data_IF_463145062667
#
_entry.id   IF_463145062667
#
_cell.length_a   1.000
_cell.length_b   1.000
_cell.length_c   1.000
_cell.angle_alpha   90.00
_cell.angle_beta   90.00
_cell.angle_gamma   90.00
#
_symmetry.space_group_name_H-M   'P 1'
#
loop_
_entity.id
_entity.type
_entity.pdbx_description
1 polymer ?
#
# COMPACT_ATOMS: atom_id res chain seq x y z
N UNK A 1 10.51 31.25 -9.13
CA UNK A 1 9.40 30.86 -8.47
C UNK A 1 9.77 29.50 -7.73
N UNK A 2 10.01 29.79 -6.49
CA UNK A 2 10.53 28.49 -5.70
C UNK A 2 9.40 26.99 -5.85
N UNK A 3 9.73 26.46 -6.63
CA UNK A 3 8.64 25.14 -6.79
C UNK A 3 9.09 24.58 -5.20
N UNK A 4 8.15 24.59 -4.07
CA UNK A 4 7.97 24.12 -2.96
C UNK A 4 8.28 22.06 -3.27
N UNK A 5 9.32 22.09 -3.43
CA UNK A 5 9.29 20.37 -3.60
C UNK A 5 9.33 20.21 -2.56
N UNK A 6 8.31 18.97 -1.95
CA UNK A 6 7.85 18.24 -1.00
C UNK A 6 8.86 17.77 -0.19
N UNK A 7 9.44 17.82 0.96
CA UNK A 7 10.24 17.00 1.86
C UNK A 7 9.91 15.58 2.22
N UNK A 8 10.47 14.77 1.44
CA UNK A 8 9.95 13.76 1.79
C UNK A 8 10.86 13.22 2.79
N UNK A 9 11.14 13.35 4.12
CA UNK A 9 11.62 12.39 5.07
C UNK A 9 11.47 11.42 5.49
N UNK A 10 12.19 10.64 5.99
CA UNK A 10 11.42 9.19 6.83
C UNK A 10 10.51 9.00 7.40
N UNK A 11 10.22 10.25 7.60
CA UNK A 11 9.39 10.63 8.65
C UNK A 11 8.33 10.58 8.15
N UNK A 12 7.99 11.03 7.18
CA UNK A 12 7.04 11.71 6.20
C UNK A 12 6.74 10.35 5.28
N UNK A 13 7.68 9.89 5.11
CA UNK A 13 7.09 8.61 4.17
C UNK A 13 6.58 7.77 4.93
N UNK A 14 7.33 7.39 6.26
CA UNK A 14 6.43 6.50 7.25
C UNK A 14 4.84 6.60 7.30
N UNK A 15 4.36 7.70 7.65
CA UNK A 15 3.30 8.34 7.80
C UNK A 15 1.92 8.44 6.91
N UNK A 16 2.85 8.58 5.46
CA UNK A 16 2.22 8.21 4.18
C UNK A 16 1.46 6.55 4.28
N UNK A 17 2.83 5.80 4.36
CA UNK A 17 2.57 4.21 4.49
C UNK A 17 1.72 3.52 5.77
N UNK A 18 2.05 3.84 6.40
CA UNK A 18 1.03 3.81 7.78
C UNK A 18 -0.23 4.31 7.76
N UNK A 19 -0.90 5.69 6.83
CA UNK A 19 -1.63 5.84 7.10
C UNK A 19 -2.41 4.76 5.64
N UNK A 20 -1.58 4.23 4.86
CA UNK A 20 -2.36 3.37 3.43
C UNK A 20 -2.31 2.28 4.19
N UNK A 21 -1.69 1.49 4.96
CA UNK A 21 -2.29 0.48 5.87
C UNK A 21 -3.61 0.51 6.47
N UNK A 22 -3.72 1.35 7.26
CA UNK A 22 -5.24 2.33 8.26
C UNK A 22 -6.18 1.89 7.23
N UNK A 23 -6.23 2.51 5.87
CA UNK A 23 -7.20 3.00 4.96
C UNK A 23 -7.39 1.71 4.26
N UNK A 24 -6.26 0.49 4.30
CA UNK A 24 -6.59 -1.02 3.27
C UNK A 24 -7.02 -1.73 5.05
N UNK A 25 -6.85 -1.52 6.21
CA UNK A 25 -7.46 -2.30 7.19
C UNK A 25 -9.04 -1.73 6.80
N UNK A 26 -9.64 -0.59 6.64
CA UNK A 26 -10.83 -0.33 6.52
C UNK A 26 -11.46 -0.64 5.63
N UNK A 27 -11.03 -1.69 4.50
CA UNK A 27 -11.13 -1.74 3.33
C UNK A 27 -11.59 -0.81 2.25
N UNK A 28 -11.00 0.18 2.26
CA UNK A 28 -11.02 1.62 2.01
C UNK A 28 -9.89 0.96 0.38
N UNK A 29 -9.67 0.11 0.35
CA UNK A 29 -8.63 -0.63 -0.66
C UNK A 29 -9.51 -1.45 -1.99
N UNK A 30 -9.66 -0.93 -3.22
CA UNK A 30 -9.69 -1.57 -4.60
C UNK A 30 -8.67 -2.79 -4.70
N UNK A 31 -8.89 -3.50 -5.73
CA UNK A 31 -8.16 -4.39 -6.56
C UNK A 31 -6.44 -4.30 -6.36
N UNK A 32 -6.72 -2.75 -7.05
CA UNK A 32 -5.08 -2.32 -7.01
C UNK A 32 -4.67 -1.28 -5.98
N UNK A 33 -5.31 -0.61 -5.74
CA UNK A 33 -5.19 0.99 -5.00
C UNK A 33 -6.08 1.81 -3.94
N UNK A 34 -5.81 2.61 -3.57
CA UNK A 34 -6.87 3.24 -2.33
C UNK A 34 -8.29 3.57 -3.16
N UNK A 35 -9.61 3.11 -2.07
CA UNK A 35 -10.74 3.50 -3.19
C UNK A 35 -10.90 5.36 -3.16
N UNK A 36 -11.42 5.81 -3.96
CA UNK A 36 -12.04 7.60 -3.72
C UNK A 36 -12.08 7.86 -2.70
N UNK A 37 -12.88 7.23 -1.51
CA UNK A 37 -12.91 7.47 -0.08
C UNK A 37 -12.10 7.08 0.74
N UNK A 38 -10.89 6.32 0.50
CA UNK A 38 -9.80 5.72 1.03
C UNK A 38 -8.78 7.00 0.48
N UNK A 39 -8.56 7.24 -0.44
CA UNK A 39 -8.05 8.82 -0.87
C UNK A 39 -8.26 10.14 -0.29
N UNK A 40 -9.48 10.34 -0.11
CA UNK A 40 -9.96 11.16 0.71
C UNK A 40 -9.63 11.38 2.16
N UNK A 41 -9.82 10.33 2.80
CA UNK A 41 -9.38 9.95 4.16
C UNK A 41 -7.87 10.35 4.35
N UNK A 42 -7.52 9.48 3.53
CA UNK A 42 -5.78 9.78 3.81
C UNK A 42 -5.25 11.10 3.44
N UNK A 43 -5.75 12.13 2.77
CA UNK A 43 -5.18 13.38 2.56
C UNK A 43 -5.62 13.91 3.51
N UNK A 44 -6.80 13.80 4.25
CA UNK A 44 -7.18 14.96 5.54
C UNK A 44 -6.34 14.06 6.83
N UNK A 45 -6.36 12.85 6.47
CA UNK A 45 -5.04 12.19 8.12
C UNK A 45 -3.74 12.72 8.02
N UNK A 46 -3.32 12.51 6.64
CA UNK A 46 -1.98 12.94 6.20
C UNK A 46 -1.74 14.58 6.47
N UNK A 47 -2.46 15.42 6.21
CA UNK A 47 -2.45 17.19 6.30
C UNK A 47 -2.05 17.44 7.78
N UNK A 48 -3.52 16.71 8.89
CA UNK A 48 -3.22 16.96 9.91
C UNK A 48 -2.44 16.09 10.82
N UNK A 49 -1.35 15.37 10.38
CA UNK A 49 -0.48 14.29 11.09
C UNK A 49 0.58 15.01 10.58
N UNK A 50 0.71 15.65 9.59
CA UNK A 50 2.23 16.11 8.94
C UNK A 50 2.45 17.99 9.18
N UNK A 51 1.27 18.37 9.25
CA UNK A 51 1.36 19.95 8.91
C UNK A 51 1.19 20.30 7.50
N UNK A 52 2.55 19.21 6.59
CA UNK A 52 2.22 19.74 5.35
C UNK A 52 1.08 19.22 4.35
N UNK A 53 0.71 20.62 3.87
CA UNK A 53 -0.25 20.77 3.37
C UNK A 53 0.42 20.06 1.62
N UNK A 54 0.18 18.95 1.49
CA UNK A 54 0.45 18.37 0.25
C UNK A 54 -0.38 18.06 -0.42
N UNK A 55 -0.25 18.33 -1.54
CA UNK A 55 -1.58 17.94 -2.73
C UNK A 55 -1.84 16.88 -3.01
N UNK A 56 -2.80 16.56 -3.75
CA UNK A 56 -3.28 14.89 -3.65
C UNK A 56 -2.83 14.10 -4.94
N UNK A 57 -1.73 14.79 -5.66
CA UNK A 57 -1.02 14.79 -6.81
C UNK A 57 0.27 14.48 -6.34
N UNK A 58 0.58 14.83 -4.95
CA UNK A 58 1.87 15.00 -4.61
C UNK A 58 1.83 12.96 -4.00
N UNK A 59 1.16 13.22 -2.92
CA UNK A 59 0.84 12.25 -1.88
C UNK A 59 1.07 10.86 -3.01
N UNK A 60 -0.32 10.49 -4.20
CA UNK A 60 0.01 9.43 -4.98
C UNK A 60 0.98 9.69 -5.94
N UNK A 61 2.05 9.94 -6.44
CA UNK A 61 3.30 10.39 -7.11
C UNK A 61 4.12 10.05 -5.84
N UNK A 62 4.15 9.99 -5.04
CA UNK A 62 5.10 9.30 -3.90
C UNK A 62 4.35 7.81 -3.53
N UNK A 63 3.52 7.72 -3.52
CA UNK A 63 3.27 6.21 -3.25
C UNK A 63 3.16 4.96 -4.05
N UNK A 64 3.26 5.98 -5.36
CA UNK A 64 3.53 5.14 -6.73
C UNK A 64 5.59 4.98 -6.73
N UNK A 65 6.19 6.07 -6.61
CA UNK A 65 7.74 5.97 -6.47
C UNK A 65 8.01 5.13 -5.58
N UNK A 66 7.00 5.54 -4.37
CA UNK A 66 7.69 4.00 -3.16
C UNK A 66 7.45 2.26 -4.09
N UNK A 67 6.06 2.79 -4.12
CA UNK A 67 5.73 0.74 -4.67
C UNK A 67 6.80 0.44 -6.20
N UNK A 68 7.34 1.40 -6.94
CA UNK A 68 7.89 1.08 -8.45
C UNK A 68 9.54 1.08 -7.63
N UNK A 69 9.98 1.40 -6.40
CA UNK A 69 11.19 1.00 -6.05
C UNK A 69 11.34 -0.09 -5.06
N UNK A 70 9.95 -0.74 -4.58
CA UNK A 70 10.07 -1.30 -3.96
C UNK A 70 9.74 -3.09 -4.88
N UNK A 71 8.95 -2.94 -6.21
CA UNK A 71 9.17 -3.63 -6.72
C UNK A 71 10.46 -4.16 -7.69
N UNK A 72 10.85 -3.24 -8.32
CA UNK A 72 12.74 -3.08 -8.73
C UNK A 72 13.31 -3.92 -7.92
N UNK A 73 13.64 -3.74 -6.39
CA UNK A 73 13.92 -4.40 -5.14
C UNK A 73 13.49 -5.47 -5.19
N UNK A 74 12.23 -6.52 -5.18
CA UNK A 74 11.41 -7.51 -5.42
C UNK A 74 11.94 -8.09 -6.63
N UNK A 75 12.03 -7.48 -7.32
CA UNK A 75 12.62 -8.29 -8.66
C UNK A 75 14.25 -8.90 -8.69
N UNK A 76 14.74 -7.87 -8.00
CA UNK A 76 16.42 -8.13 -8.43
C UNK A 76 16.68 -8.88 -6.76
N UNK A 77 15.78 -9.46 -6.04
CA UNK A 77 15.67 -10.38 -4.96
C UNK A 77 15.51 -11.77 -5.30
N UNK A 78 14.70 -11.59 -6.40
CA UNK A 78 14.26 -12.89 -7.10
C UNK A 78 15.11 -13.42 -8.00
N UNK A 79 15.90 -12.31 -8.66
CA UNK A 79 17.23 -13.02 -9.60
C UNK A 79 18.61 -12.92 -9.22
N UNK A 80 18.97 -12.66 -7.77
CA UNK A 80 19.87 -12.83 -7.41
C UNK A 80 19.95 -14.18 -6.51
N UNK A 81 19.05 -14.78 -6.21
CA UNK A 81 18.81 -16.49 -6.68
C UNK A 81 19.25 -17.11 -7.08
N UNK A 82 19.24 -17.02 -8.75
CA UNK A 82 19.52 -17.61 -9.65
C UNK A 82 20.96 -17.70 -10.54
N UNK A 83 22.24 -16.53 -9.96
CA UNK A 83 23.12 -16.84 -10.25
C UNK A 83 24.14 -16.60 -9.76
N UNK A 84 24.53 -17.14 -8.68
CA UNK A 84 25.96 -17.04 -8.16
C UNK A 84 27.13 -17.93 -8.67
N UNK A 85 27.27 -17.29 -9.93
CA UNK A 85 28.42 -17.52 -11.04
C UNK A 85 29.99 -17.19 -10.23
N UNK A 86 30.35 -18.51 -9.47
CA UNK A 86 31.58 -18.06 -8.58
C UNK A 86 32.85 -18.55 -10.12
N UNK A 87 32.78 -17.80 -10.81
CA UNK A 87 33.79 -17.18 -11.79
C UNK A 87 34.19 -15.95 -12.49
N UNK A 88 34.47 -14.85 -11.99
CA UNK A 88 35.61 -14.07 -12.84
C UNK A 88 35.65 -12.98 -11.73
N UNK A 89 37.26 -13.31 -11.04
CA UNK A 89 37.72 -12.08 -10.20
C UNK A 89 38.27 -11.48 -11.93
N UNK A 90 38.35 -10.16 -12.08
CA UNK A 90 39.67 -9.27 -12.84
C UNK A 90 39.27 -7.92 -12.22
N UNK A 91 40.53 -7.31 -11.78
CA UNK A 91 40.68 -6.20 -11.20
C UNK A 91 40.30 -5.05 -12.56
N UNK A 92 39.68 -4.23 -12.57
CA UNK A 92 39.73 -2.66 -13.46
C UNK A 92 38.97 -1.38 -13.09
N UNK A 93 39.35 -0.88 -12.37
CA UNK A 93 39.44 0.28 -12.57
C UNK A 93 38.65 1.60 -12.73
N UNK A 94 38.72 2.53 -12.21
CA UNK A 94 38.06 4.09 -12.17
C UNK A 94 38.37 4.68 -13.26
N UNK A 95 37.29 5.13 -13.60
CA UNK A 95 37.38 6.11 -14.80
C UNK A 95 36.31 7.37 -14.15
N UNK A 96 36.44 8.61 -13.68
CA UNK A 96 35.74 9.72 -13.39
C UNK A 96 35.50 10.06 -15.18
N UNK A 97 34.33 10.97 -15.29
CA UNK A 97 34.66 11.78 -16.17
C UNK A 97 33.36 12.76 -15.92
N UNK A 98 33.31 14.23 -16.02
CA UNK A 98 32.35 14.98 -15.06
C UNK A 98 32.04 15.67 -16.27
N UNK A 99 31.40 16.84 -16.79
CA UNK A 99 30.54 18.25 -17.31
C UNK A 99 29.33 17.93 -18.14
N UNK A 100 28.71 18.88 -17.43
CA UNK A 100 28.72 20.38 -18.10
C UNK A 100 27.38 20.48 -18.85
N UNK A 101 26.35 20.90 -18.80
CA UNK A 101 25.18 21.78 -19.50
C UNK A 101 24.55 21.24 -20.82
N UNK A 102 23.51 21.35 -21.36
CA UNK A 102 22.44 22.46 -21.73
C UNK A 102 21.13 22.69 -22.24
N UNK A 103 20.25 23.67 -21.95
CA UNK A 103 18.86 23.64 -22.24
C UNK A 103 18.09 23.16 -23.23
N UNK A 104 16.79 23.03 -22.77
CA UNK A 104 15.46 24.01 -22.95
C UNK A 104 15.61 24.12 -24.39
N UNK A 105 14.36 23.29 -25.52
CA UNK A 105 13.48 23.98 -25.88
C UNK A 105 12.24 24.36 -25.76
N UNK A 106 12.04 25.07 -25.58
CA UNK A 106 10.86 25.92 -25.84
C UNK A 106 9.99 25.73 -27.34
N UNK A 107 8.78 24.60 -27.48
CA UNK A 107 7.86 25.22 -28.78
C UNK A 107 6.79 24.81 -28.21
N UNK A 108 5.90 25.79 -28.41
CA UNK A 108 4.84 25.46 -28.11
C UNK A 108 3.42 25.34 -29.36
N UNK A 109 2.80 24.83 -28.75
CA UNK A 109 1.05 25.16 -29.71
C UNK A 109 -0.10 25.78 -28.94
N UNK A 110 -0.65 26.78 -29.19
CA UNK A 110 -1.42 27.63 -28.96
C UNK A 110 -2.83 27.17 -29.60
N UNK A 111 -3.95 26.74 -28.88
CA UNK A 111 -5.71 27.10 -29.25
C UNK A 111 -6.01 25.73 -28.34
N UNK A 112 -7.60 26.09 -27.81
CA UNK A 112 -8.16 27.35 -27.40
C UNK A 112 -9.32 27.19 -26.42
N UNK A 113 -9.67 28.22 -26.06
CA UNK A 113 -10.98 28.15 -25.22
C UNK A 113 -11.68 27.44 -24.13
N UNK A 114 -12.25 27.95 -23.02
CA UNK A 114 -12.94 28.85 -22.72
C UNK A 114 -13.18 29.19 -20.94
N UNK A 115 -12.46 29.78 -20.71
CA UNK A 115 -13.34 31.23 -20.13
C UNK A 115 -14.45 30.73 -19.23
N UNK A 116 -13.84 30.97 -17.70
CA UNK A 116 -15.23 31.76 -17.26
C UNK A 116 -14.18 32.60 -15.63
N UNK A 117 -14.00 33.88 -15.56
CA UNK A 117 -13.90 34.98 -14.93
C UNK A 117 -14.28 35.02 -13.74
N UNK A 118 -13.92 35.30 -12.36
CA UNK A 118 -12.95 36.44 -11.88
C UNK A 118 -13.63 36.32 -10.68
N UNK A 119 -12.65 36.68 -9.81
CA UNK A 119 -12.91 37.39 -7.95
C UNK A 119 -13.31 38.36 -8.27
N UNK A 120 -13.56 38.96 -6.75
CA UNK A 120 -12.72 39.30 -5.97
C UNK A 120 -13.35 39.41 -4.47
N UNK A 121 -11.83 39.85 -4.05
CA UNK A 121 -11.04 40.11 -2.29
C UNK A 121 -11.84 41.40 -2.16
N UNK A 122 -12.01 41.76 -0.93
CA UNK A 122 -11.63 42.89 -0.14
C UNK A 122 -11.01 43.11 0.89
N UNK A 123 -10.00 44.00 1.03
CA UNK A 123 -9.27 44.56 2.39
C UNK A 123 -9.74 44.75 3.02
N UNK A 124 -9.09 44.43 4.46
CA UNK A 124 -8.56 45.34 5.77
C UNK A 124 -9.86 45.26 6.83
N UNK A 125 -10.17 45.28 7.86
CA UNK A 125 -9.30 45.91 9.27
C UNK A 125 -10.33 45.06 10.54
N UNK A 126 -9.22 45.58 11.71
CA UNK A 126 -9.16 45.27 12.99
C UNK A 126 -10.56 44.41 13.68
N UNK A 127 -9.93 44.04 14.68
CA UNK A 127 -10.29 43.97 16.23
C UNK A 127 -11.49 42.92 16.09
N UNK A 128 -11.79 41.71 17.10
CA UNK A 128 -12.43 41.73 18.05
C UNK A 128 -12.10 40.07 18.71
N UNK A 129 -11.14 40.05 20.22
CA UNK A 129 -11.28 39.13 21.10
C UNK A 129 -12.67 38.76 21.48
N UNK A 130 -12.76 37.27 21.54
CA UNK A 130 -13.97 36.96 22.16
C UNK A 130 -13.53 35.48 22.64
N UNK A 131 -13.69 35.31 24.07
CA UNK A 131 -13.58 33.99 24.61
C UNK A 131 -14.27 33.25 24.51
N UNK A 132 -14.07 32.06 23.86
CA UNK A 132 -15.26 30.68 24.38
C UNK A 132 -14.32 29.94 24.92
N UNK A 133 -14.45 29.44 26.44
CA UNK A 133 -14.28 28.68 27.49
C UNK A 133 -13.87 27.00 26.57
N UNK A 134 -12.65 26.76 27.12
CA UNK A 134 -12.07 25.24 27.18
C UNK A 134 -12.99 24.41 28.39
N UNK A 135 -12.95 23.44 27.36
CA UNK A 135 -13.73 21.97 28.32
C UNK A 135 -12.47 20.92 27.82
N UNK A 136 -11.67 21.15 29.10
CA UNK A 136 -10.40 20.29 28.50
C UNK A 136 -11.21 18.91 29.26
N UNK A 137 -11.26 17.87 27.85
CA UNK A 137 -11.27 16.50 27.96
C UNK A 137 -9.77 16.34 27.39
N UNK A 138 -9.58 15.85 28.43
CA UNK A 138 -8.22 15.04 29.42
C UNK A 138 -8.55 13.63 28.17
N UNK A 139 -7.74 13.60 27.01
CA UNK A 139 -7.51 12.56 26.21
C UNK A 139 -6.60 12.01 26.92
N UNK A 140 -6.57 10.86 27.50
CA UNK A 140 -5.51 9.85 27.93
C UNK A 140 -4.46 9.54 26.43
N UNK A 141 -3.32 10.28 26.63
CA UNK A 141 -2.03 10.21 25.94
C UNK A 141 -1.44 8.90 26.02
N UNK A 142 -1.31 8.41 24.58
CA UNK A 142 -0.55 7.13 24.86
C UNK A 142 0.77 7.83 25.37
N UNK A 143 1.18 7.17 26.77
CA UNK A 143 2.46 7.53 27.47
C UNK A 143 3.64 7.07 26.39
N UNK A 144 4.61 8.54 26.71
CA UNK A 144 5.50 8.38 25.83
C UNK A 144 6.86 6.93 26.15
N UNK A 145 6.91 6.27 24.79
CA UNK A 145 7.80 5.08 25.51
C UNK A 145 8.92 5.52 25.31
N UNK A 146 9.39 5.30 26.20
CA UNK A 146 10.69 5.46 26.64
C UNK A 146 11.44 4.53 25.07
N UNK A 147 12.37 5.59 24.45
CA UNK A 147 13.19 4.81 23.34
C UNK A 147 13.76 3.76 23.35
N UNK A 148 13.24 2.71 23.45
CA UNK A 148 14.35 1.57 23.15
C UNK A 148 15.18 2.10 21.95
N UNK A 149 16.67 1.90 21.73
CA UNK A 149 17.55 2.04 20.72
C UNK A 149 16.94 1.77 19.20
N UNK A 150 17.28 2.87 18.25
CA UNK A 150 16.71 2.60 17.11
C UNK A 150 16.57 1.48 16.44
N UNK A 151 17.49 0.58 16.61
CA UNK A 151 17.13 -0.90 16.24
C UNK A 151 16.53 -1.99 16.58
N UNK A 152 16.17 -1.59 18.59
CA UNK A 152 14.90 -2.39 19.12
C UNK A 152 13.68 -1.49 18.04
N UNK A 153 13.07 -0.57 17.52
CA UNK A 153 11.98 -0.11 17.38
C UNK A 153 12.32 -0.95 15.58
N UNK A 154 13.08 -0.57 15.27
CA UNK A 154 13.32 -1.93 13.74
C UNK A 154 12.97 -2.94 13.78
N UNK A 155 13.93 -3.96 15.05
CA UNK A 155 13.31 -5.21 15.68
C UNK A 155 12.10 -5.70 15.90
N UNK A 156 11.31 -4.43 16.26
CA UNK A 156 9.94 -4.60 17.17
C UNK A 156 9.13 -4.92 15.51
N UNK A 157 9.15 -3.56 15.05
CA UNK A 157 8.75 -3.69 13.47
C UNK A 157 8.65 -4.78 12.56
N UNK A 158 10.08 -5.28 12.48
CA UNK A 158 10.54 -6.46 11.67
C UNK A 158 9.41 -7.69 12.10
N UNK A 159 9.65 -7.86 13.30
CA UNK A 159 8.42 -9.30 14.01
C UNK A 159 7.35 -9.29 14.33
N UNK A 160 6.91 -7.61 14.79
CA UNK A 160 5.40 -7.15 13.69
C UNK A 160 4.86 -7.59 12.45
N UNK A 161 5.35 -7.10 11.46
CA UNK A 161 5.60 -8.13 10.15
C UNK A 161 5.80 -9.02 10.09
N UNK A 162 6.55 -9.83 10.52
CA UNK A 162 6.77 -11.65 10.77
C UNK A 162 5.55 -12.41 10.91
N UNK A 163 5.52 -12.01 12.25
CA UNK A 163 3.52 -12.56 13.20
C UNK A 163 2.73 -12.76 11.91
N UNK A 164 2.70 -10.97 11.75
CA UNK A 164 1.34 -10.67 10.94
C UNK A 164 1.35 -11.60 9.88
N UNK A 165 2.90 -11.82 8.97
CA UNK A 165 2.41 -12.70 7.54
C UNK A 165 2.49 -14.29 8.43
N UNK A 166 2.94 -14.56 8.89
CA UNK A 166 3.05 -15.84 9.65
C UNK A 166 1.28 -15.81 9.65
N UNK A 167 0.54 -15.14 10.73
CA UNK A 167 -1.33 -15.48 10.94
C UNK A 167 -1.37 -15.28 9.55
N UNK A 168 -1.58 -14.62 8.55
CA UNK A 168 -2.24 -14.67 7.37
C UNK A 168 -1.68 -16.14 5.92
N UNK A 169 -0.39 -16.85 6.61
CA UNK A 169 -0.01 -18.23 6.13
C UNK A 169 -1.15 -18.95 6.79
N UNK A 170 -0.84 -18.79 8.04
CA UNK A 170 -1.82 -20.19 8.91
C UNK A 170 -3.54 -19.88 8.29
N UNK A 171 -3.48 -18.39 8.90
CA UNK A 171 -5.20 -18.43 8.30
C UNK A 171 -5.33 -19.40 6.97
N UNK A 172 -4.88 -18.78 5.69
CA UNK A 172 -4.43 -19.60 4.25
C UNK A 172 -5.05 -20.90 4.16
N UNK A 173 -3.97 -21.53 5.53
CA UNK A 173 -3.53 -23.16 5.26
C UNK A 173 -4.81 -23.42 5.86
N UNK A 174 -5.10 -23.31 6.99
CA UNK A 174 -6.53 -23.25 7.59
C UNK A 174 -7.63 -23.22 6.77
N UNK A 175 -7.80 -22.26 5.90
CA UNK A 175 -8.86 -22.04 4.92
C UNK A 175 -8.68 -23.48 3.89
N UNK A 176 -7.25 -23.80 3.20
CA UNK A 176 -7.29 -24.37 2.58
C UNK A 176 -7.35 -26.28 3.57
N UNK A 177 -6.94 -26.74 4.34
CA UNK A 177 -7.48 -27.61 5.35
C UNK A 177 -8.76 -27.75 4.93
N UNK A 178 -9.68 -26.83 5.92
CA UNK A 178 -11.13 -27.04 5.54
C UNK A 178 -11.58 -27.03 3.98
N UNK A 179 -11.59 -26.88 3.17
CA UNK A 179 -11.71 -27.16 1.65
C UNK A 179 -11.53 -28.64 1.44
N UNK A 180 -10.27 -28.98 1.27
CA UNK A 180 -9.68 -30.29 1.39
C UNK A 180 -10.59 -31.32 2.18
N UNK A 181 -10.96 -31.01 3.36
CA UNK A 181 -12.13 -31.86 4.06
C UNK A 181 -13.55 -31.84 3.61
N UNK A 182 -14.05 -30.79 3.10
CA UNK A 182 -15.27 -30.48 2.40
C UNK A 182 -15.06 -31.36 1.07
N UNK A 183 -13.98 -31.49 -0.08
CA UNK A 183 -13.90 -32.38 -0.75
C UNK A 183 -14.48 -33.75 -0.76
N UNK A 184 -13.25 -34.10 0.94
CA UNK A 184 -13.15 -35.76 0.99
C UNK A 184 -14.71 -36.65 1.71
N UNK A 185 -15.58 -34.88 2.76
CA UNK A 185 -16.81 -35.53 2.87
C UNK A 185 -18.18 -35.37 1.69
N UNK A 186 -17.97 -35.09 0.96
CA UNK A 186 -18.44 -35.20 -0.22
C UNK A 186 -18.16 -36.18 -1.32
N UNK A 187 -17.45 -36.95 -0.64
CA UNK A 187 -16.92 -38.12 -1.57
C UNK A 187 -16.11 -37.90 -2.76
N UNK A 188 -15.66 -37.06 -3.07
CA UNK A 188 -15.30 -36.68 -4.40
C UNK A 188 -13.74 -37.67 -4.31
N UNK A 189 -14.05 -38.81 -5.39
CA UNK A 189 -12.63 -39.15 -5.61
C UNK A 189 -11.35 -38.78 -6.24
N UNK A 190 -10.48 -39.16 -5.07
CA UNK A 190 -8.82 -38.23 -5.45
C UNK A 190 -8.92 -38.89 -6.60
N UNK A 191 -8.00 -38.21 -7.52
CA UNK A 191 -7.58 -38.15 -8.65
C UNK A 191 -8.90 -37.83 -9.62
N UNK A 192 -9.82 -37.67 -9.72
CA UNK A 192 -10.87 -37.11 -10.70
C UNK A 192 -11.27 -35.95 -11.25
N UNK A 193 -11.49 -36.14 -12.38
CA UNK A 193 -11.40 -34.37 -13.40
C UNK A 193 -11.93 -33.54 -12.34
N UNK A 194 -13.17 -33.56 -11.34
CA UNK A 194 -14.22 -32.65 -10.73
C UNK A 194 -13.44 -32.78 -9.21
N UNK A 195 -12.39 -33.36 -8.43
CA UNK A 195 -11.68 -33.48 -7.84
C UNK A 195 -9.97 -32.15 -7.85
N UNK A 196 -9.51 -32.87 -8.66
CA UNK A 196 -8.32 -32.13 -9.73
C UNK A 196 -8.73 -30.20 -9.68
N UNK A 197 -10.46 -30.26 -10.36
CA UNK A 197 -10.85 -29.02 -10.74
C UNK A 197 -11.10 -28.22 -9.63
N UNK A 198 -11.78 -28.63 -8.30
CA UNK A 198 -11.96 -28.08 -6.98
C UNK A 198 -10.67 -27.74 -5.97
N UNK A 199 -9.67 -28.68 -6.44
CA UNK A 199 -8.69 -28.67 -5.83
C UNK A 199 -7.78 -27.24 -6.82
N UNK A 200 -7.85 -26.91 -8.24
CA UNK A 200 -7.04 -26.01 -8.54
C UNK A 200 -8.26 -24.54 -8.44
N UNK A 201 -9.22 -24.71 -8.11
CA UNK A 201 -9.88 -23.62 -7.68
C UNK A 201 -9.71 -23.06 -6.79
N UNK A 202 -9.84 -24.04 -5.42
CA UNK A 202 -9.11 -23.38 -3.89
C UNK A 202 -8.04 -23.23 -3.57
N UNK A 203 -6.94 -23.72 -4.83
CA UNK A 203 -5.42 -23.32 -4.63
C UNK A 203 -4.88 -21.69 -5.27
N UNK A 204 -5.93 -21.80 -6.77
CA UNK A 204 -5.76 -20.66 -7.41
C UNK A 204 -6.14 -19.00 -7.32
N UNK A 205 -7.36 -19.13 -6.16
CA UNK A 205 -7.92 -17.77 -5.57
C UNK A 205 -8.36 -18.33 -4.44
N UNK A 206 -8.03 -17.57 -3.26
CA UNK A 206 -8.36 -17.33 -1.71
C UNK A 206 -9.88 -17.18 -1.68
N UNK A 207 -10.77 -16.15 -2.18
CA UNK A 207 -11.56 -15.96 -2.65
C UNK A 207 -12.98 -16.89 -2.67
N UNK A 208 -12.30 -17.72 -3.94
CA UNK A 208 -12.99 -19.22 -4.11
C UNK A 208 -13.25 -20.08 -3.18
N UNK A 209 -11.79 -20.30 -2.86
CA UNK A 209 -11.45 -21.23 -1.33
C UNK A 209 -12.81 -20.69 -0.31
N UNK A 210 -12.48 -19.28 0.00
CA UNK A 210 -13.79 -18.77 1.12
C UNK A 210 -14.93 -19.10 0.71
N UNK A 211 -14.94 -18.75 -0.52
CA UNK A 211 -16.91 -19.08 -1.42
C UNK A 211 -17.37 -20.27 -0.80
N UNK A 212 -16.11 -21.28 -1.35
CA UNK A 212 -16.34 -23.14 -1.11
C UNK A 212 -16.65 -23.45 0.22
N UNK A 213 -15.98 -23.03 1.43
CA UNK A 213 -15.93 -23.25 2.62
C UNK A 213 -17.21 -22.63 2.99
N UNK A 214 -17.64 -21.88 2.66
CA UNK A 214 -19.13 -21.23 3.28
C UNK A 214 -20.52 -21.53 2.61
N UNK A 215 -20.20 -22.41 1.67
CA UNK A 215 -21.56 -23.61 0.89
C UNK A 215 -21.91 -24.73 2.05
N UNK A 216 -22.83 -24.51 2.40
CA UNK A 216 -23.36 -25.41 3.26
C UNK A 216 -23.96 -27.33 2.29
N UNK A 217 -24.35 -27.32 1.45
CA UNK A 217 -24.90 -27.79 0.66
C UNK A 217 -23.74 -28.74 -0.29
N UNK A 218 -23.58 -30.16 -0.15
CA UNK A 218 -22.87 -30.54 -1.36
C UNK A 218 -22.84 -30.50 -3.06
N UNK A 219 -24.52 -30.65 -3.00
CA UNK A 219 -25.20 -30.40 -4.57
C UNK A 219 -24.66 -28.54 -4.75
N UNK A 220 -24.87 -27.88 -3.75
CA UNK A 220 -24.52 -26.56 -4.00
C UNK A 220 -23.05 -26.55 -4.42
N UNK A 221 -22.13 -27.26 -3.73
CA UNK A 221 -20.20 -27.18 -3.73
C UNK A 221 -19.99 -27.61 -5.00
N UNK A 222 -20.48 -29.14 -5.79
CA UNK A 222 -20.69 -29.35 -6.62
C UNK A 222 -20.80 -28.76 -8.37
N UNK A 223 -22.16 -28.14 -7.92
CA UNK A 223 -22.54 -27.14 -9.24
C UNK A 223 -21.57 -26.18 -9.29
N UNK A 224 -21.65 -25.43 -8.24
CA UNK A 224 -20.43 -24.39 -8.17
C UNK A 224 -18.95 -24.99 -8.72
N UNK A 225 -18.42 -25.95 -7.93
CA UNK A 225 -17.23 -26.47 -9.02
C UNK A 225 -17.07 -26.79 -10.40
N UNK A 226 -18.59 -27.09 -10.80
CA UNK A 226 -18.91 -26.99 -12.40
C UNK A 226 -18.62 -25.96 -13.56
N UNK A 227 -19.57 -24.95 -12.98
CA UNK A 227 -19.36 -23.78 -13.18
C UNK A 227 -18.38 -22.82 -13.29
N UNK A 228 -17.48 -23.12 -12.52
CA UNK A 228 -16.10 -22.20 -12.74
C UNK A 228 -15.22 -22.66 -13.33
#
# INVERSE_FOLDING_TARGET
MNHNRANWDKGTMKTLLDLCIDQKNQFNWSNICLSKLGWKNMYHSFNQQTGLHLGSKQLQNKLNALRRTFLSWRALQNQSSLGHDTQTGDRGTLLTAGGIRESTPRVGTEGNAADLDQDPMPTSSARNFSKRSAREFSVDSPQKKRSGSLEQYIRDLSESVAKRSQKHADRAQGEMYRAMQLIKEDGLQEGSPLYCHALYLCTKNPDYRRAFTKMKTKEGRLNWIQFN
#
